data_IF_535069844825
#
_entry.id   IF_535069844825
#
_cell.length_a   1.000
_cell.length_b   1.000
_cell.length_c   1.000
_cell.angle_alpha   90.00
_cell.angle_beta   90.00
_cell.angle_gamma   90.00
#
_symmetry.space_group_name_H-M   'P 1'
#
loop_
_entity.id
_entity.type
_entity.pdbx_description
1 polymer ?
#
# COMPACT_ATOMS: atom_id res chain seq x y z
N UNK A 1 -12.50 0.51 -9.62
CA UNK A 1 -13.51 0.96 -10.02
C UNK A 1 -14.38 -0.51 -9.41
N UNK A 2 -14.81 -0.13 -8.83
CA UNK A 2 -16.46 -1.14 -7.63
C UNK A 2 -17.40 -0.46 -7.80
N UNK A 3 -18.61 -1.58 -7.68
CA UNK A 3 -19.82 -1.31 -7.25
C UNK A 3 -19.97 -1.77 -6.05
N UNK A 4 -20.98 -0.84 -5.28
CA UNK A 4 -21.23 -1.23 -4.29
C UNK A 4 -22.54 -0.92 -3.86
N UNK A 5 -23.66 -1.89 -2.93
CA UNK A 5 -24.84 -1.44 -2.33
C UNK A 5 -24.60 -0.27 -1.28
N UNK A 6 -25.57 0.37 -0.80
CA UNK A 6 -25.50 1.34 0.23
C UNK A 6 -24.97 0.87 1.45
N UNK A 7 -25.51 -0.61 2.01
CA UNK A 7 -25.41 -1.10 3.26
C UNK A 7 -24.23 -1.67 3.77
N UNK A 8 -23.11 -1.82 2.34
CA UNK A 8 -21.97 -2.60 2.10
C UNK A 8 -21.13 -0.91 1.82
N UNK A 9 -21.30 -0.47 1.87
CA UNK A 9 -20.64 0.46 1.22
C UNK A 9 -19.02 0.98 2.38
N UNK A 10 -19.73 1.02 3.50
CA UNK A 10 -18.84 1.81 4.48
C UNK A 10 -17.68 0.64 5.26
N UNK A 11 -18.40 -0.99 5.26
CA UNK A 11 -17.23 -2.08 5.40
C UNK A 11 -16.16 -2.20 4.09
N UNK A 12 -16.89 -1.88 2.80
CA UNK A 12 -16.04 -2.04 1.44
C UNK A 12 -14.80 -0.65 1.53
N UNK A 13 -15.26 0.58 2.31
CA UNK A 13 -14.49 1.81 2.44
C UNK A 13 -13.39 1.06 3.21
N UNK A 14 -13.83 0.93 4.65
CA UNK A 14 -12.32 0.39 5.67
C UNK A 14 -11.63 -1.03 5.05
N UNK A 15 -12.18 -1.69 4.28
CA UNK A 15 -11.43 -2.87 3.90
C UNK A 15 -10.41 -2.53 2.92
N UNK A 16 -10.89 -1.53 1.95
CA UNK A 16 -10.31 -0.65 1.37
C UNK A 16 -9.02 0.08 1.57
N UNK A 17 -9.31 0.54 2.81
CA UNK A 17 -8.21 1.58 3.93
C UNK A 17 -7.20 0.68 4.24
N UNK A 18 -7.21 -0.46 4.96
CA UNK A 18 -6.67 -1.17 5.57
C UNK A 18 -5.60 -1.88 4.77
N UNK A 19 -6.22 -2.45 3.24
CA UNK A 19 -5.49 -3.20 2.40
C UNK A 19 -4.48 -2.05 1.61
N UNK A 20 -4.78 -1.11 1.39
CA UNK A 20 -4.14 0.00 0.22
C UNK A 20 -3.44 1.19 1.23
N UNK A 21 -3.86 1.91 2.20
CA UNK A 21 -3.76 2.76 3.01
C UNK A 21 -4.59 3.82 2.62
N UNK A 22 -4.22 4.90 2.35
CA UNK A 22 -5.04 6.51 2.09
C UNK A 22 -4.86 6.70 0.97
N UNK A 23 -6.36 6.66 0.18
CA UNK A 23 -6.03 7.07 -1.59
C UNK A 23 -7.17 7.93 -1.35
N UNK A 24 -7.07 9.08 -3.08
CA UNK A 24 -8.04 9.97 -3.11
C UNK A 24 -9.07 8.62 -3.94
N UNK A 25 -10.22 9.04 -3.43
CA UNK A 25 -11.34 8.33 -3.94
C UNK A 25 -12.51 9.37 -4.46
N UNK A 26 -13.39 8.87 -5.62
CA UNK A 26 -14.46 9.40 -6.12
C UNK A 26 -15.91 8.32 -5.95
N UNK A 27 -16.76 8.64 -5.32
CA UNK A 27 -18.15 8.09 -4.70
C UNK A 27 -18.83 8.88 -5.62
N UNK A 28 -19.20 8.08 -6.78
CA UNK A 28 -20.85 8.10 -7.70
C UNK A 28 -21.65 7.60 -7.02
N UNK A 29 -22.95 8.47 -6.76
CA UNK A 29 -24.23 7.76 -6.44
C UNK A 29 -25.24 8.22 -7.25
N UNK A 30 -25.45 6.77 -7.58
CA UNK A 30 -26.57 6.85 -8.72
C UNK A 30 -26.01 7.71 -10.05
N UNK A 31 -24.81 7.26 -10.57
CA UNK A 31 -24.39 6.84 -11.78
C UNK A 31 -25.44 7.58 -12.67
N UNK A 32 -25.61 8.00 -13.76
CA UNK A 32 -26.53 7.90 -15.02
C UNK A 32 -28.31 8.32 -15.09
N UNK A 33 -28.41 8.20 -13.26
CA UNK A 33 -29.38 8.70 -13.53
C UNK A 33 -29.79 10.08 -12.53
N UNK A 34 -31.09 10.92 -12.20
CA UNK A 34 -31.32 11.70 -11.84
C UNK A 34 -31.19 12.71 -10.95
N UNK A 35 -30.72 11.47 -9.73
CA UNK A 35 -30.15 12.33 -8.77
C UNK A 35 -28.38 11.72 -8.45
N UNK A 36 -27.73 11.91 -9.11
CA UNK A 36 -26.78 11.83 -9.92
C UNK A 36 -25.74 12.81 -8.57
N UNK A 37 -24.98 12.28 -7.74
CA UNK A 37 -23.73 13.09 -7.33
C UNK A 37 -22.40 12.60 -7.51
N UNK A 38 -21.34 13.17 -7.52
CA UNK A 38 -20.09 12.56 -7.37
C UNK A 38 -19.37 13.40 -6.01
N UNK A 39 -19.21 12.36 -5.59
CA UNK A 39 -17.97 13.12 -3.78
C UNK A 39 -17.06 12.57 -4.34
N UNK A 40 -15.79 13.59 -4.49
CA UNK A 40 -14.13 13.32 -4.70
C UNK A 40 -13.75 13.89 -2.94
N UNK A 41 -13.12 12.91 -2.39
CA UNK A 41 -12.66 12.79 -1.47
C UNK A 41 -11.64 11.71 -1.13
N UNK A 42 -11.11 11.66 -0.15
CA UNK A 42 -9.85 10.58 0.36
C UNK A 42 -10.87 9.15 1.48
N UNK A 43 -10.13 8.45 0.98
CA UNK A 43 -10.67 7.02 1.63
C UNK A 43 -11.15 7.29 3.34
N UNK A 44 -10.50 7.73 4.24
CA UNK A 44 -11.06 8.04 5.23
C UNK A 44 -11.73 9.25 5.70
N UNK A 45 -11.32 10.02 5.10
CA UNK A 45 -12.57 11.26 4.67
C UNK A 45 -14.19 10.36 4.14
N UNK A 46 -14.18 9.68 2.90
CA UNK A 46 -15.45 9.12 2.62
C UNK A 46 -16.29 7.48 4.08
N UNK A 47 -15.21 7.40 4.89
CA UNK A 47 -15.58 6.27 5.89
C UNK A 47 -16.17 7.33 6.92
N UNK A 48 -15.81 8.01 7.26
CA UNK A 48 -15.79 9.25 8.55
C UNK A 48 -17.79 9.97 8.13
N UNK A 49 -17.32 10.17 6.68
CA UNK A 49 -18.80 11.12 6.18
C UNK A 49 -19.84 9.39 6.05
N UNK A 50 -19.17 8.23 5.61
CA UNK A 50 -20.73 7.05 5.93
C UNK A 50 -20.83 6.48 7.25
N UNK A 51 -19.62 7.08 7.94
CA UNK A 51 -20.52 6.61 9.53
C UNK A 51 -21.30 7.41 10.23
N UNK A 52 -21.22 8.94 9.74
CA UNK A 52 -22.03 9.66 10.14
C UNK A 52 -23.55 10.34 9.16
N UNK A 53 -23.58 9.82 7.87
CA UNK A 53 -24.51 9.59 7.00
C UNK A 53 -24.49 8.93 6.70
N UNK A 54 -26.33 8.18 6.72
CA UNK A 54 -26.51 6.55 6.09
C UNK A 54 -26.56 6.85 4.35
N UNK A 55 -25.39 6.27 4.26
CA UNK A 55 -25.71 5.78 2.55
C UNK A 55 -26.82 5.70 1.74
N UNK A 56 -27.44 6.70 1.10
CA UNK A 56 -28.60 6.18 0.18
C UNK A 56 -27.73 5.59 -1.01
N UNK A 57 -28.77 4.74 -1.93
CA UNK A 57 -28.72 4.23 -3.49
C UNK A 57 -27.41 3.94 -3.53
N UNK A 58 -27.27 3.58 -4.91
CA UNK A 58 -26.28 2.61 -5.12
C UNK A 58 -25.31 3.11 -5.90
N UNK A 59 -23.64 2.89 -5.47
CA UNK A 59 -22.48 3.40 -5.21
C UNK A 59 -21.73 3.36 -6.61
N UNK A 60 -20.92 3.88 -7.37
CA UNK A 60 -19.53 3.56 -7.71
C UNK A 60 -18.48 4.15 -6.97
N UNK A 61 -17.44 3.24 -6.59
CA UNK A 61 -16.43 3.43 -6.01
C UNK A 61 -14.98 3.63 -6.97
N UNK A 62 -14.46 5.01 -7.36
CA UNK A 62 -13.50 4.99 -8.37
C UNK A 62 -12.03 5.84 -7.36
N UNK A 63 -10.85 4.43 -7.19
CA UNK A 63 -10.02 5.03 -6.49
C UNK A 63 -8.82 5.39 -7.02
N UNK A 64 -8.28 6.43 -7.33
CA UNK A 64 -6.62 6.89 -7.42
C UNK A 64 -6.11 5.43 -7.90
N UNK A 65 -5.31 5.67 -9.05
CA UNK A 65 -4.38 4.19 -8.91
C UNK A 65 -2.84 4.85 -8.42
N UNK A 66 -2.26 4.12 -8.32
CA UNK A 66 -0.61 4.32 -7.25
C UNK A 66 0.18 4.43 -8.93
N UNK A 67 0.88 5.46 -8.85
CA UNK A 67 2.33 5.80 -9.60
C UNK A 67 3.25 4.27 -9.40
N UNK A 68 3.90 3.81 -10.51
CA UNK A 68 5.07 2.72 -10.22
C UNK A 68 5.91 3.42 -9.42
N UNK A 69 6.37 4.48 -9.63
CA UNK A 69 7.11 5.69 -8.34
C UNK A 69 6.50 5.54 -7.29
N UNK A 70 5.24 5.75 -6.33
CA UNK A 70 4.42 5.62 -5.39
C UNK A 70 5.06 4.06 -5.03
N UNK A 71 4.93 3.05 -5.88
CA UNK A 71 4.92 1.92 -5.55
C UNK A 71 6.57 1.48 -4.52
N UNK A 72 7.30 2.09 -5.22
CA UNK A 72 8.65 1.78 -5.23
C UNK A 72 8.73 2.32 -3.93
N UNK A 73 8.55 3.80 -3.93
CA UNK A 73 8.59 4.72 -2.65
C UNK A 73 7.91 3.58 -1.30
N UNK A 74 6.97 3.49 -1.35
CA UNK A 74 6.25 2.31 0.04
C UNK A 74 6.98 1.57 -0.14
N UNK A 75 7.67 0.51 -1.12
CA UNK A 75 8.47 -0.54 -0.75
C UNK A 75 9.67 -0.05 0.16
N UNK A 76 9.95 1.09 -0.16
CA UNK A 76 11.65 2.12 0.52
C UNK A 76 11.26 1.44 1.63
N UNK A 77 10.13 2.44 2.23
CA UNK A 77 9.73 3.15 3.07
C UNK A 77 9.39 1.75 4.16
N UNK A 78 8.65 0.61 3.87
CA UNK A 78 8.61 -0.66 4.35
C UNK A 78 9.95 -0.97 5.09
N UNK A 79 10.99 -0.96 4.67
CA UNK A 79 12.23 -1.36 4.82
C UNK A 79 13.26 -0.36 5.33
N UNK A 80 12.70 0.48 5.92
CA UNK A 80 13.82 1.81 6.16
C UNK A 80 13.65 1.51 7.73
N UNK A 81 12.98 0.68 8.15
CA UNK A 81 12.42 0.59 9.89
C UNK A 81 13.81 -0.65 10.41
N UNK A 82 14.18 -1.40 9.57
CA UNK A 82 14.65 -2.82 9.93
C UNK A 82 16.53 -2.91 9.09
N UNK A 83 17.29 -2.98 9.75
CA UNK A 83 18.36 -3.12 9.28
C UNK A 83 19.04 -4.25 8.29
N UNK A 84 19.93 -4.21 7.12
CA UNK A 84 20.25 -4.63 6.50
C UNK A 84 20.26 -6.07 6.91
N UNK A 85 20.83 -6.46 7.46
CA UNK A 85 20.94 -8.14 8.54
C UNK A 85 19.78 -8.66 8.26
N UNK A 86 19.10 -7.97 8.83
CA UNK A 86 16.91 -8.35 8.84
C UNK A 86 16.31 -9.04 7.64
N UNK A 87 16.79 -8.05 6.82
CA UNK A 87 16.18 -7.99 5.43
C UNK A 87 16.58 -8.60 4.92
N UNK A 88 18.40 -9.00 4.53
CA UNK A 88 18.79 -10.39 4.04
C UNK A 88 18.22 -11.48 4.55
N UNK A 89 18.24 -11.72 6.39
CA UNK A 89 17.69 -12.68 7.02
C UNK A 89 15.84 -13.41 6.19
N UNK A 90 15.42 -12.65 6.33
CA UNK A 90 13.92 -12.36 5.85
C UNK A 90 14.01 -13.29 4.65
N UNK A 91 14.62 -12.94 3.41
CA UNK A 91 15.02 -14.06 2.18
C UNK A 91 15.64 -15.02 2.95
N UNK A 92 16.88 -15.37 3.69
CA UNK A 92 16.67 -16.40 3.61
C UNK A 92 15.93 -17.57 4.53
N UNK A 93 15.62 -16.90 5.56
CA UNK A 93 14.32 -17.98 6.06
C UNK A 93 13.40 -18.29 5.05
N UNK A 94 13.14 -17.22 3.92
CA UNK A 94 12.04 -17.81 2.93
C UNK A 94 12.58 -19.01 1.87
N UNK A 95 13.68 -19.56 1.55
CA UNK A 95 14.45 -21.11 1.31
C UNK A 95 15.40 -19.87 -0.20
N UNK A 96 15.79 -19.10 -0.22
CA UNK A 96 16.53 -18.18 -0.71
C UNK A 96 17.74 -18.41 -0.76
N UNK A 97 18.78 -18.26 -1.50
CA UNK A 97 20.62 -18.48 -1.57
C UNK A 97 20.66 -17.34 -0.89
N UNK A 98 21.90 -16.61 -0.60
CA UNK A 98 22.58 -15.70 0.13
C UNK A 98 22.96 -14.76 -1.30
N UNK A 99 22.84 -14.84 -2.16
CA UNK A 99 23.15 -14.09 -3.51
C UNK A 99 22.23 -13.89 -3.94
N UNK A 100 20.43 -14.53 -3.95
CA UNK A 100 19.25 -14.15 -4.42
C UNK A 100 18.59 -13.06 -3.08
N UNK A 101 19.21 -13.56 -1.60
CA UNK A 101 18.49 -12.55 -0.55
C UNK A 101 18.96 -11.31 -0.60
N UNK A 102 20.25 -10.96 -0.64
CA UNK A 102 20.97 -9.91 -1.03
C UNK A 102 20.74 -9.00 -2.13
N UNK A 103 20.37 -9.77 -3.38
CA UNK A 103 19.83 -8.93 -4.71
C UNK A 103 18.21 -8.39 -4.72
N UNK A 104 17.78 -9.38 -3.87
CA UNK A 104 16.65 -8.80 -3.52
C UNK A 104 16.07 -7.72 -2.38
N UNK A 105 17.21 -7.79 -1.28
CA UNK A 105 16.93 -6.43 -0.32
C UNK A 105 17.33 -5.54 -1.29
N UNK A 106 18.47 -5.85 -2.39
CA UNK A 106 19.26 -4.39 -3.06
C UNK A 106 17.68 -3.83 -3.69
N UNK A 107 16.85 -5.03 -4.45
CA UNK A 107 15.88 -4.11 -4.98
C UNK A 107 14.89 -3.45 -5.04
N UNK A 108 14.63 -4.19 -3.35
CA UNK A 108 13.57 -3.30 -2.12
C UNK A 108 14.16 -1.91 -1.56
N UNK A 109 15.31 -1.90 -1.69
CA UNK A 109 15.92 -0.55 -1.03
C UNK A 109 16.20 0.40 -1.87
N UNK A 110 16.03 -0.13 -3.52
CA UNK A 110 16.81 0.49 -4.56
C UNK A 110 18.23 0.73 -4.48
N UNK A 111 19.28 0.13 -3.88
CA UNK A 111 20.39 0.26 -4.04
C UNK A 111 21.07 -0.87 -4.93
N UNK A 112 22.54 -1.44 -5.16
CA UNK A 112 23.14 -1.96 -5.72
C UNK A 112 23.55 -3.26 -5.26
N UNK A 113 23.40 -4.48 -5.36
CA UNK A 113 23.45 -5.64 -4.57
C UNK A 113 24.87 -5.72 -3.88
N UNK A 114 25.73 -4.85 -4.84
CA UNK A 114 27.45 -4.70 -4.26
C UNK A 114 27.45 -4.15 -2.53
N UNK A 115 26.67 -2.96 -2.96
CA UNK A 115 26.65 -1.93 -1.78
C UNK A 115 25.50 -2.88 -0.36
N UNK A 116 24.77 -3.62 -0.57
CA UNK A 116 24.24 -4.50 0.28
C UNK A 116 25.42 -5.18 1.41
N UNK A 117 25.90 -6.06 -0.24
CA UNK A 117 27.07 -7.33 0.08
C UNK A 117 27.95 -6.20 1.13
N UNK A 118 28.71 -5.24 0.64
CA UNK A 118 29.34 -4.44 1.45
C UNK A 118 28.84 -4.03 3.11
N UNK A 119 27.98 -3.81 3.34
CA UNK A 119 27.61 -3.22 4.91
C UNK A 119 27.58 -4.43 5.37
N UNK A 120 26.98 -5.47 4.99
CA UNK A 120 26.79 -6.99 5.44
C UNK A 120 28.31 -6.94 6.09
N UNK A 121 29.51 -7.59 5.37
CA UNK A 121 30.72 -7.47 5.40
C UNK A 121 31.25 -6.83 6.85
N UNK A 122 30.74 -4.76 6.48
CA UNK A 122 31.06 -4.11 7.50
C UNK A 122 30.90 -4.15 9.02
N UNK A 123 29.40 -4.71 9.03
CA UNK A 123 28.54 -5.08 10.26
C UNK A 123 28.91 -6.22 10.84
N UNK A 124 29.30 -7.26 9.94
CA UNK A 124 30.17 -9.02 11.03
C UNK A 124 31.51 -8.40 11.24
N UNK A 125 32.27 -7.66 10.84
CA UNK A 125 33.62 -7.00 11.25
C UNK A 125 33.77 -6.22 12.70
N UNK A 126 32.21 -5.57 12.38
CA UNK A 126 32.16 -4.43 13.85
C UNK A 126 31.45 -5.17 15.17
N UNK A 127 30.91 -6.59 14.77
CA UNK A 127 30.66 -7.16 15.82
C UNK A 127 31.71 -8.06 16.19
N UNK A 128 32.96 -8.44 15.65
CA UNK A 128 34.09 -9.41 16.02
C UNK A 128 34.68 -7.46 16.74
#
# INVERSE_FOLDING_TARGET
VLYEAPHKLLNTLRDLFNLIGERKVVLARELTKKFEDLIRCTLSEAIDKSETEAPIGEFVIILEGSSEEALLEEKRKRWDTINIEEHVDFYLKQGKNKKEAIKNAASDRGIAAREVYNQLIKNKNLKN
#
